data_IF_907596353231
#
_entry.id   IF_907596353231
#
_cell.length_a   1.000
_cell.length_b   1.000
_cell.length_c   1.000
_cell.angle_alpha   90.00
_cell.angle_beta   90.00
_cell.angle_gamma   90.00
#
_symmetry.space_group_name_H-M   'P 1'
#
loop_
_entity.id
_entity.type
_entity.pdbx_description
1 polymer ?
#
# COMPACT_ATOMS: atom_id res chain seq x y z
N UNK A 1 -18.29 -96.94 4.82
CA UNK A 1 -18.54 -95.83 5.80
C UNK A 1 -17.27 -95.56 6.15
N UNK A 2 -16.84 -94.48 5.68
CA UNK A 2 -15.41 -93.75 6.08
C UNK A 2 -15.67 -92.61 6.95
N UNK A 3 -14.83 -92.28 7.92
CA UNK A 3 -14.99 -91.00 8.72
C UNK A 3 -14.62 -89.81 7.98
N UNK A 4 -15.37 -88.80 7.81
CA UNK A 4 -15.24 -87.43 7.29
C UNK A 4 -14.01 -86.69 8.38
N UNK A 5 -13.05 -86.56 7.49
CA UNK A 5 -12.01 -85.63 7.54
C UNK A 5 -12.42 -84.16 7.47
N UNK A 6 -12.40 -82.89 8.44
CA UNK A 6 -12.73 -81.72 8.18
C UNK A 6 -11.11 -81.22 8.20
N UNK A 7 -10.61 -79.92 7.23
CA UNK A 7 -9.45 -79.49 7.27
C UNK A 7 -9.71 -78.27 7.99
N UNK A 8 -8.66 -78.11 8.69
CA UNK A 8 -8.40 -76.94 9.00
C UNK A 8 -8.30 -75.55 9.07
N UNK A 9 -8.63 -74.59 8.80
CA UNK A 9 -8.24 -73.20 7.76
C UNK A 9 -7.04 -72.01 8.81
N UNK A 10 -5.92 -72.64 8.12
CA UNK A 10 -4.67 -71.56 8.67
C UNK A 10 -4.74 -70.09 8.23
N UNK A 11 -5.30 -69.61 9.15
CA UNK A 11 -5.38 -67.91 8.83
C UNK A 11 -3.92 -67.48 8.79
N UNK A 12 -3.31 -66.61 8.03
CA UNK A 12 -1.99 -66.12 7.80
C UNK A 12 -2.23 -64.43 7.99
N UNK A 13 -1.96 -63.92 9.04
CA UNK A 13 -2.02 -62.76 9.21
C UNK A 13 -0.43 -61.59 8.66
N UNK A 14 -1.28 -61.20 7.31
CA UNK A 14 0.29 -60.47 7.17
C UNK A 14 -0.08 -58.67 8.17
N UNK A 15 1.14 -58.80 8.40
CA UNK A 15 1.04 -57.27 9.05
C UNK A 15 1.94 -56.21 8.18
N UNK A 16 1.49 -55.28 7.92
CA UNK A 16 1.40 -54.12 6.95
C UNK A 16 2.32 -52.93 7.58
N UNK A 17 3.58 -53.14 7.73
CA UNK A 17 4.94 -52.36 7.92
C UNK A 17 4.89 -50.87 7.69
N UNK A 18 4.47 -50.12 7.80
CA UNK A 18 4.65 -48.85 7.13
C UNK A 18 5.88 -48.13 7.66
N UNK A 19 6.87 -47.96 7.24
CA UNK A 19 7.62 -47.25 7.42
C UNK A 19 7.70 -46.10 7.22
N UNK A 20 7.13 -45.07 8.30
CA UNK A 20 7.41 -43.79 8.39
C UNK A 20 9.34 -43.35 7.88
N UNK A 21 9.80 -42.58 6.77
CA UNK A 21 10.82 -41.89 7.05
C UNK A 21 10.69 -40.63 7.18
N UNK A 22 11.63 -40.45 8.32
CA UNK A 22 11.63 -38.93 8.69
C UNK A 22 11.65 -37.80 7.99
N UNK A 23 11.06 -37.13 7.36
CA UNK A 23 11.17 -35.94 6.43
C UNK A 23 12.02 -34.77 7.46
N UNK A 24 12.93 -34.48 7.74
CA UNK A 24 13.92 -33.19 7.60
C UNK A 24 13.13 -32.24 7.30
N UNK A 25 11.98 -31.76 7.78
CA UNK A 25 11.92 -29.70 7.83
C UNK A 25 12.88 -29.24 8.15
N UNK A 26 13.31 -28.68 7.08
CA UNK A 26 14.78 -27.59 7.82
C UNK A 26 13.85 -26.18 8.10
N UNK A 27 13.83 -25.77 9.10
CA UNK A 27 13.38 -24.51 9.23
C UNK A 27 13.92 -23.60 8.81
N UNK A 28 13.33 -22.76 7.92
CA UNK A 28 13.96 -21.39 7.08
C UNK A 28 13.73 -20.73 7.62
N UNK A 29 14.42 -20.10 8.39
CA UNK A 29 14.54 -18.79 9.43
C UNK A 29 14.44 -17.41 8.79
N UNK A 30 13.44 -17.64 7.94
CA UNK A 30 12.94 -15.96 7.19
C UNK A 30 11.94 -15.21 8.26
N UNK A 31 12.81 -14.76 9.20
CA UNK A 31 12.58 -13.46 10.39
C UNK A 31 10.73 -13.01 9.62
N UNK A 32 9.97 -12.58 10.43
CA UNK A 32 9.13 -12.11 10.09
C UNK A 32 9.08 -10.92 9.06
N UNK A 33 7.93 -10.91 8.04
CA UNK A 33 7.92 -10.19 7.02
C UNK A 33 7.19 -8.26 7.64
N UNK A 34 6.31 -8.60 8.36
CA UNK A 34 5.68 -7.44 9.86
C UNK A 34 5.34 -8.08 11.01
N UNK A 35 5.49 -6.49 11.40
CA UNK A 35 5.61 -6.91 13.23
C UNK A 35 3.59 -5.55 13.13
N UNK A 36 3.52 -6.50 14.49
CA UNK A 36 2.48 -5.55 15.21
C UNK A 36 2.98 -4.95 16.72
N UNK A 37 2.29 -3.94 17.15
CA UNK A 37 2.82 -3.75 18.10
C UNK A 37 2.38 -4.32 19.23
N UNK A 38 2.80 -4.26 20.37
CA UNK A 38 2.49 -4.91 21.79
C UNK A 38 2.95 -4.52 23.11
N UNK A 39 3.04 -4.15 24.46
CA UNK A 39 3.84 -4.12 25.48
C UNK A 39 3.45 -2.62 25.86
N UNK A 40 2.92 -1.70 24.63
CA UNK A 40 2.44 0.01 24.83
C UNK A 40 0.78 -0.36 25.58
N UNK A 41 0.94 0.58 25.96
CA UNK A 41 -0.39 1.22 27.22
C UNK A 41 -1.54 1.69 25.88
N UNK A 42 -2.72 1.26 25.90
CA UNK A 42 -3.83 2.20 25.48
C UNK A 42 -3.67 3.36 25.27
N UNK A 43 -3.43 4.09 25.83
CA UNK A 43 -3.36 5.66 26.12
C UNK A 43 -1.75 5.80 25.83
N UNK A 44 -1.33 5.26 25.10
CA UNK A 44 0.16 5.52 24.83
C UNK A 44 0.64 5.09 23.24
N UNK A 45 1.50 5.56 22.61
CA UNK A 45 2.27 4.97 21.32
C UNK A 45 3.35 4.75 21.49
N UNK A 46 3.90 3.62 20.28
CA UNK A 46 5.77 3.47 20.16
C UNK A 46 5.54 4.53 18.97
N UNK A 47 6.79 5.16 19.54
CA UNK A 47 7.47 6.20 18.60
C UNK A 47 8.51 6.27 17.80
N UNK A 48 8.56 5.70 16.67
CA UNK A 48 9.12 5.95 15.34
C UNK A 48 10.81 6.78 15.65
N UNK A 49 11.62 6.30 15.40
CA UNK A 49 13.18 7.38 15.86
C UNK A 49 13.63 7.25 14.88
N UNK A 50 14.23 8.60 14.40
CA UNK A 50 15.64 8.67 13.65
C UNK A 50 16.94 7.82 13.80
N UNK A 51 17.10 7.23 14.46
CA UNK A 51 17.99 6.21 14.95
C UNK A 51 18.14 5.27 15.67
N UNK A 52 18.70 4.19 15.94
CA UNK A 52 18.25 2.79 16.97
C UNK A 52 18.83 3.38 18.01
N UNK A 53 18.14 4.39 18.97
CA UNK A 53 18.20 4.78 20.33
C UNK A 53 17.00 5.73 20.56
N UNK A 54 16.80 5.76 21.95
CA UNK A 54 15.82 6.22 22.58
C UNK A 54 15.76 7.89 22.61
N UNK A 55 16.94 8.23 22.39
CA UNK A 55 17.42 9.66 22.64
C UNK A 55 17.03 10.56 21.51
N UNK A 56 17.20 9.51 19.81
CA UNK A 56 16.95 10.14 18.82
C UNK A 56 15.83 11.02 18.41
N UNK A 57 15.77 11.74 17.61
CA UNK A 57 14.40 12.72 17.11
C UNK A 57 13.43 11.75 16.73
N UNK A 58 12.10 12.17 17.06
CA UNK A 58 11.16 11.04 16.70
C UNK A 58 10.57 11.82 15.32
N UNK A 59 10.47 10.81 14.72
CA UNK A 59 9.82 11.44 13.18
C UNK A 59 8.55 10.63 13.26
N UNK A 60 8.22 9.74 13.78
CA UNK A 60 7.05 9.39 13.59
C UNK A 60 6.15 8.79 15.27
N UNK A 61 4.88 8.14 15.17
CA UNK A 61 4.17 7.73 15.71
C UNK A 61 3.48 6.13 15.42
N UNK A 62 2.99 5.41 16.52
CA UNK A 62 2.40 3.69 15.86
C UNK A 62 1.56 3.58 17.11
N UNK A 63 0.17 3.94 16.64
CA UNK A 63 -0.82 3.47 18.51
C UNK A 63 -0.69 2.11 18.95
N UNK A 64 -0.86 2.06 19.93
CA UNK A 64 -0.55 0.45 20.77
C UNK A 64 -0.83 -0.38 20.16
N UNK A 65 -2.14 -0.65 20.06
CA UNK A 65 -2.97 -2.11 18.98
C UNK A 65 -2.03 -1.66 17.14
N UNK A 66 -1.12 -1.05 17.01
CA UNK A 66 -0.48 -0.75 15.23
C UNK A 66 -0.40 -2.44 14.84
N UNK A 67 -0.82 -2.77 13.49
CA UNK A 67 -0.04 -3.75 12.57
C UNK A 67 0.32 -3.30 11.33
N UNK A 68 1.38 -4.49 10.47
CA UNK A 68 1.16 -3.88 9.34
C UNK A 68 2.30 -3.38 9.41
N UNK A 69 3.12 -3.26 10.49
CA UNK A 69 4.40 -2.76 10.18
C UNK A 69 5.57 -3.14 9.04
N UNK A 70 6.16 -2.53 8.22
CA UNK A 70 6.76 -3.67 7.25
C UNK A 70 8.43 -3.57 7.75
N UNK A 71 8.44 -4.93 7.94
CA UNK A 71 10.08 -5.44 8.38
C UNK A 71 10.76 -4.98 7.47
N UNK A 72 12.26 -3.66 7.57
CA UNK A 72 13.13 -3.35 6.89
C UNK A 72 14.30 -3.88 7.37
N UNK A 73 14.50 -4.67 9.01
CA UNK A 73 15.64 -5.06 9.19
C UNK A 73 15.91 -4.69 10.53
N UNK A 74 16.47 -5.55 11.72
CA UNK A 74 16.74 -4.98 12.55
C UNK A 74 18.09 -5.52 12.94
N UNK A 75 18.45 -4.47 13.90
CA UNK A 75 20.19 -4.31 14.75
C UNK A 75 20.17 -4.43 16.14
N UNK A 76 21.22 -4.78 16.67
CA UNK A 76 21.30 -5.16 17.71
C UNK A 76 21.16 -6.69 18.57
N UNK A 77 20.83 -7.81 17.97
CA UNK A 77 20.65 -9.04 18.13
C UNK A 77 21.87 -9.88 18.67
N UNK A 78 21.99 -10.64 19.22
CA UNK A 78 23.01 -11.49 19.31
C UNK A 78 23.32 -12.15 18.15
N UNK A 79 24.60 -12.71 17.45
CA UNK A 79 24.87 -14.17 16.84
C UNK A 79 24.02 -15.64 17.41
N UNK A 80 23.74 -16.09 16.46
CA UNK A 80 23.42 -17.57 17.27
C UNK A 80 24.27 -18.04 17.95
N UNK A 81 25.33 -18.40 17.65
CA UNK A 81 26.80 -18.89 18.56
C UNK A 81 26.74 -17.82 19.79
N UNK A 82 26.35 -16.95 19.89
CA UNK A 82 26.35 -16.10 21.27
C UNK A 82 24.98 -16.64 21.86
N UNK A 83 23.97 -16.84 21.01
CA UNK A 83 22.64 -17.23 21.95
C UNK A 83 22.63 -18.52 22.43
N UNK A 84 23.29 -19.49 21.63
CA UNK A 84 23.18 -20.33 22.47
C UNK A 84 23.74 -20.72 23.34
N UNK A 85 24.94 -20.00 23.28
CA UNK A 85 26.20 -19.90 25.33
C UNK A 85 25.43 -18.91 26.54
N UNK A 86 24.64 -18.57 25.37
CA UNK A 86 23.64 -17.28 26.50
C UNK A 86 22.96 -17.69 27.45
N UNK A 87 23.14 -17.18 29.21
CA UNK A 87 22.11 -17.53 29.95
C UNK A 87 20.73 -17.05 29.86
N UNK A 88 20.20 -17.34 30.19
CA UNK A 88 18.22 -16.75 30.26
C UNK A 88 18.46 -15.26 30.26
N UNK A 89 19.11 -14.39 31.31
CA UNK A 89 19.26 -13.46 31.98
C UNK A 89 19.96 -12.32 30.86
N UNK A 90 20.56 -12.82 30.09
CA UNK A 90 21.83 -12.09 29.09
C UNK A 90 20.80 -12.47 27.62
N UNK A 91 20.13 -13.16 27.75
CA UNK A 91 19.19 -13.38 26.40
C UNK A 91 18.12 -12.49 26.92
N UNK A 92 17.29 -12.42 27.38
CA UNK A 92 16.31 -11.09 28.29
C UNK A 92 17.39 -10.12 27.93
N UNK A 93 18.51 -9.85 28.32
CA UNK A 93 19.27 -8.61 28.38
C UNK A 93 19.49 -7.82 26.83
N UNK A 94 19.39 -8.33 26.27
CA UNK A 94 20.07 -8.51 24.76
C UNK A 94 18.40 -8.21 23.68
N UNK A 95 17.56 -8.99 24.08
CA UNK A 95 16.33 -8.43 23.60
C UNK A 95 15.71 -7.29 23.77
N UNK A 96 16.28 -6.46 25.09
CA UNK A 96 16.46 -4.67 24.99
C UNK A 96 17.43 -4.13 24.53
N UNK A 97 17.83 -4.61 23.78
CA UNK A 97 19.01 -4.09 22.68
C UNK A 97 18.43 -4.00 21.32
N UNK A 98 17.50 -4.96 21.08
CA UNK A 98 16.64 -4.92 19.52
C UNK A 98 16.48 -3.64 19.48
N UNK A 99 16.62 -3.14 17.96
CA UNK A 99 16.20 -1.67 17.08
C UNK A 99 15.72 -2.42 16.09
N UNK A 100 14.66 -2.59 15.73
CA UNK A 100 13.96 -2.47 14.13
C UNK A 100 13.90 -1.71 13.37
N UNK A 101 14.30 -1.07 12.28
CA UNK A 101 14.12 -0.47 11.49
C UNK A 101 12.32 -0.80 10.25
N UNK A 102 11.73 0.31 10.21
CA UNK A 102 10.33 -0.51 9.69
C UNK A 102 9.91 1.02 8.57
N UNK A 103 8.72 0.14 7.90
CA UNK A 103 7.96 1.93 7.82
C UNK A 103 6.43 1.52 7.66
N UNK A 104 5.92 2.13 8.61
CA UNK A 104 4.21 2.15 8.81
C UNK A 104 3.70 3.54 8.14
N UNK A 105 2.48 3.76 7.69
CA UNK A 105 2.04 4.44 6.74
C UNK A 105 2.79 5.47 6.45
N UNK A 106 3.30 5.38 5.75
CA UNK A 106 4.58 6.13 4.59
C UNK A 106 5.97 6.93 5.75
N UNK A 107 5.71 6.56 6.92
CA UNK A 107 6.84 6.83 7.78
C UNK A 107 7.70 5.67 7.73
N UNK A 108 9.34 5.83 7.55
CA UNK A 108 10.20 5.62 7.87
C UNK A 108 11.05 5.64 8.72
N UNK A 109 11.09 4.63 9.96
CA UNK A 109 12.12 4.89 10.89
C UNK A 109 12.76 3.83 11.44
N UNK A 110 13.31 4.06 13.26
CA UNK A 110 13.74 3.26 13.84
C UNK A 110 12.67 2.61 14.86
N UNK A 111 12.09 1.53 15.31
CA UNK A 111 11.40 1.34 16.43
C UNK A 111 11.94 0.26 17.53
N UNK A 112 11.97 0.67 18.68
CA UNK A 112 12.33 -0.54 19.73
C UNK A 112 11.45 -2.01 19.29
N UNK A 113 12.17 -2.99 19.64
CA UNK A 113 11.81 -4.25 19.13
C UNK A 113 11.32 -5.09 19.91
N UNK A 114 11.49 -4.91 21.46
CA UNK A 114 11.08 -5.00 22.80
C UNK A 114 9.61 -4.70 22.82
N UNK A 115 8.93 -3.62 21.84
CA UNK A 115 7.34 -3.79 21.59
C UNK A 115 6.81 -4.29 20.34
N UNK A 116 7.95 -5.28 19.72
CA UNK A 116 7.00 -5.97 18.63
C UNK A 116 6.96 -7.09 18.63
N UNK A 117 5.89 -7.79 18.26
CA UNK A 117 5.66 -9.36 18.11
C UNK A 117 4.87 -9.23 16.69
N UNK A 118 5.15 -10.56 16.32
CA UNK A 118 5.12 -10.95 14.76
C UNK A 118 3.38 -10.45 14.52
N UNK A 119 3.34 -9.80 13.49
CA UNK A 119 2.08 -8.98 13.01
C UNK A 119 1.57 -9.38 11.64
N UNK A 120 0.66 -9.25 10.96
CA UNK A 120 0.27 -9.68 9.43
C UNK A 120 0.95 -8.62 8.88
N UNK A 121 0.60 -8.95 7.05
CA UNK A 121 0.80 -7.50 6.49
C UNK A 121 -0.45 -6.71 6.76
N UNK A 122 -0.33 -5.58 6.30
CA UNK A 122 -1.51 -4.45 6.25
C UNK A 122 -2.46 -5.28 5.74
N UNK A 123 -3.43 -4.93 6.50
CA UNK A 123 -4.54 -5.92 5.94
C UNK A 123 -5.14 -4.89 4.30
N UNK A 124 -4.58 -5.64 3.49
CA UNK A 124 -5.19 -5.44 2.24
C UNK A 124 -6.60 -6.00 2.51
N UNK A 125 -7.38 -4.22 2.63
CA UNK A 125 -8.74 -4.67 2.59
C UNK A 125 -9.48 -5.43 1.70
N UNK A 126 -9.82 -6.65 2.17
CA UNK A 126 -10.13 -7.95 1.89
C UNK A 126 -11.57 -7.50 1.44
N UNK A 127 -11.81 -6.93 0.16
CA UNK A 127 -12.75 -6.36 -0.40
C UNK A 127 -13.24 -5.47 -0.17
N UNK A 128 -12.11 -3.70 0.13
CA UNK A 128 -12.77 -2.89 0.09
C UNK A 128 -14.20 -2.41 -0.79
N UNK A 129 -15.00 -2.28 -0.49
CA UNK A 129 -16.27 -1.97 -1.02
C UNK A 129 -16.56 -0.68 -1.19
N UNK A 130 -17.05 0.08 -2.48
CA UNK A 130 -17.24 1.44 -2.80
C UNK A 130 -17.79 2.12 -1.75
N UNK A 131 -17.96 3.17 -1.64
CA UNK A 131 -18.82 4.27 -0.84
C UNK A 131 -19.86 4.02 -1.25
N UNK A 132 -20.43 3.40 -2.08
CA UNK A 132 -21.97 3.47 -2.81
C UNK A 132 -22.41 1.73 -2.40
N UNK A 133 -23.82 1.50 -2.54
CA UNK A 133 -24.23 0.19 -1.96
C UNK A 133 -24.32 -0.59 -3.44
N UNK A 134 -23.61 -1.75 -3.55
CA UNK A 134 -23.36 -2.61 -4.42
C UNK A 134 -24.59 -3.26 -4.64
N UNK A 135 -25.99 -3.46 -3.79
CA UNK A 135 -26.94 -3.82 -4.38
C UNK A 135 -27.43 -2.95 -5.57
N UNK A 136 -27.22 -2.15 -5.48
CA UNK A 136 -27.82 -1.08 -6.03
C UNK A 136 -27.28 -0.41 -7.26
N UNK A 137 -25.92 -0.82 -7.68
CA UNK A 137 -25.43 -1.07 -8.95
C UNK A 137 -25.78 -0.92 -9.70
N UNK A 138 -26.03 -0.77 -11.37
CA UNK A 138 -26.79 -0.64 -12.30
C UNK A 138 -26.11 -0.62 -13.53
N UNK A 139 -24.70 -0.07 -13.81
CA UNK A 139 -23.96 0.43 -14.85
C UNK A 139 -23.09 -0.79 -14.24
N UNK A 140 -22.23 -0.85 -15.97
CA UNK A 140 -21.13 -2.05 -15.90
C UNK A 140 -20.16 -1.50 -15.41
N UNK A 141 -19.83 -0.49 -15.10
CA UNK A 141 -18.74 0.60 -14.27
C UNK A 141 -18.94 0.07 -13.32
N UNK A 142 -20.28 0.46 -12.40
CA UNK A 142 -20.80 -0.09 -10.91
C UNK A 142 -20.42 -1.15 -10.59
N UNK A 143 -20.54 -2.20 -11.63
CA UNK A 143 -20.29 -3.37 -10.89
C UNK A 143 -19.32 -3.75 -11.26
N UNK A 144 -17.87 -3.43 -11.85
CA UNK A 144 -16.59 -4.06 -11.97
C UNK A 144 -16.06 -2.74 -10.58
N UNK A 145 -16.50 -1.75 -10.19
CA UNK A 145 -15.89 -0.89 -9.13
C UNK A 145 -16.47 -1.94 -7.89
N UNK A 146 -17.33 -2.46 -7.84
CA UNK A 146 -18.02 -3.59 -6.73
C UNK A 146 -17.50 -5.11 -7.05
N UNK A 147 -16.53 -5.71 -7.68
CA UNK A 147 -16.17 -6.76 -8.00
C UNK A 147 -14.71 -6.58 -7.88
N UNK A 148 -14.27 -5.82 -7.98
CA UNK A 148 -12.49 -5.15 -7.90
C UNK A 148 -12.23 -4.36 -6.60
N UNK A 149 -11.42 -5.11 -5.53
CA UNK A 149 -11.35 -4.51 -4.70
C UNK A 149 -10.03 -2.98 -4.67
N UNK A 150 -9.36 -2.84 -6.17
CA UNK A 150 -8.62 -1.81 -6.17
C UNK A 150 -9.73 -0.89 -6.61
N UNK A 151 -10.74 -1.07 -7.42
CA UNK A 151 -11.38 0.11 -7.70
C UNK A 151 -12.47 0.57 -6.64
N UNK A 152 -12.84 -0.21 -5.35
CA UNK A 152 -13.77 -0.28 -4.59
C UNK A 152 -12.81 1.02 -3.51
N UNK A 153 -10.97 0.70 -3.58
CA UNK A 153 -10.66 1.15 -2.70
C UNK A 153 -10.21 2.72 -3.23
N UNK A 154 -10.58 3.46 -4.65
CA UNK A 154 -10.70 4.59 -5.44
C UNK A 154 -11.90 4.95 -5.51
N UNK A 155 -12.79 4.31 -4.89
CA UNK A 155 -14.12 5.03 -5.18
C UNK A 155 -14.38 5.40 -3.63
N UNK A 156 -13.59 4.65 -2.27
CA UNK A 156 -13.86 5.35 -0.92
C UNK A 156 -12.79 6.60 -1.01
N UNK A 157 -11.75 6.34 -1.62
CA UNK A 157 -10.99 7.69 -1.63
C UNK A 157 -11.42 9.08 -2.00
N UNK A 158 -11.81 9.07 -3.11
CA UNK A 158 -12.56 9.71 -3.99
C UNK A 158 -14.20 10.33 -2.92
N UNK A 159 -14.65 9.37 -2.70
CA UNK A 159 -15.85 9.76 -1.34
C UNK A 159 -15.59 10.71 -0.54
N UNK A 160 -13.90 10.22 0.35
CA UNK A 160 -13.08 10.90 1.16
C UNK A 160 -12.84 12.09 1.09
N UNK A 161 -12.15 12.28 -0.52
CA UNK A 161 -11.50 13.93 -0.48
C UNK A 161 -12.82 14.37 -0.55
N UNK A 162 -13.68 13.91 -1.52
CA UNK A 162 -15.03 15.12 -1.69
C UNK A 162 -15.40 15.29 -0.79
N UNK A 163 -15.58 14.07 0.66
CA UNK A 163 -16.33 14.71 1.56
C UNK A 163 -15.29 15.54 2.69
N UNK A 164 -14.30 15.61 2.62
CA UNK A 164 -13.32 16.72 3.14
C UNK A 164 -13.30 18.16 2.21
N UNK A 165 -13.45 17.79 1.18
CA UNK A 165 -13.64 19.59 0.23
C UNK A 165 -14.92 19.83 0.42
N UNK A 166 -16.14 19.25 0.47
CA UNK A 166 -17.94 20.28 0.84
C UNK A 166 -17.99 20.31 2.16
N UNK A 167 -17.21 19.78 3.24
CA UNK A 167 -17.53 19.90 4.90
C UNK A 167 -16.03 20.70 4.98
N UNK A 168 -15.16 21.01 4.41
CA UNK A 168 -13.97 22.02 4.58
C UNK A 168 -14.37 23.36 4.75
N UNK A 169 -13.89 24.40 6.23
CA UNK A 169 -13.86 25.59 6.25
C UNK A 169 -14.20 26.61 5.31
N UNK A 170 -13.63 26.04 3.87
CA UNK A 170 -12.92 27.46 3.36
C UNK A 170 -14.12 26.75 1.92
N UNK A 171 -15.05 26.16 2.00
CA UNK A 171 -15.64 25.67 0.92
C UNK A 171 -17.13 27.17 1.10
N UNK A 172 -17.50 27.61 0.04
CA UNK A 172 -18.19 28.42 -0.50
C UNK A 172 -20.05 27.84 -0.91
N UNK A 173 -20.82 28.88 -1.07
CA UNK A 173 -22.21 28.02 -1.63
C UNK A 173 -21.88 27.85 -2.66
N UNK A 174 -21.02 29.02 -3.70
CA UNK A 174 -20.99 28.97 -5.61
C UNK A 174 -20.11 27.75 -5.72
N UNK A 175 -18.70 27.38 -4.92
CA UNK A 175 -18.28 26.41 -4.90
C UNK A 175 -18.64 25.34 -4.82
N UNK A 176 -19.65 24.88 -3.57
CA UNK A 176 -20.05 23.43 -3.41
C UNK A 176 -21.24 23.27 -4.46
N UNK A 177 -21.82 24.69 -5.11
CA UNK A 177 -22.57 23.74 -6.37
C UNK A 177 -22.18 23.61 -7.43
N UNK A 178 -21.05 24.48 -7.98
CA UNK A 178 -19.59 24.02 -8.76
C UNK A 178 -19.33 22.41 -8.50
N UNK A 179 -19.04 21.87 -7.78
CA UNK A 179 -18.20 20.75 -6.92
C UNK A 179 -19.49 19.80 -7.29
N UNK A 180 -20.55 19.88 -6.88
CA UNK A 180 -21.43 18.80 -6.64
C UNK A 180 -21.96 18.93 -8.62
N UNK A 181 -21.59 20.07 -9.43
CA UNK A 181 -21.85 19.78 -10.80
C UNK A 181 -20.84 19.31 -11.32
N UNK A 182 -19.93 19.01 -11.06
CA UNK A 182 -18.60 18.80 -11.52
C UNK A 182 -18.59 17.18 -11.43
N UNK A 183 -18.89 17.16 -10.17
CA UNK A 183 -19.02 15.29 -9.67
C UNK A 183 -20.30 14.61 -10.46
N UNK A 184 -21.48 15.39 -10.40
CA UNK A 184 -21.88 14.76 -11.56
C UNK A 184 -21.86 14.26 -13.08
N UNK A 185 -20.98 15.64 -13.51
CA UNK A 185 -20.63 15.29 -14.88
C UNK A 185 -19.64 14.49 -14.91
N UNK A 186 -18.54 13.68 -13.61
CA UNK A 186 -17.68 13.03 -13.63
C UNK A 186 -18.24 11.88 -13.59
N UNK A 187 -19.37 11.30 -12.70
CA UNK A 187 -19.55 9.75 -12.71
C UNK A 187 -20.16 9.46 -14.12
N UNK A 188 -20.73 10.39 -15.33
CA UNK A 188 -21.27 10.07 -16.16
C UNK A 188 -19.88 9.91 -17.46
N UNK A 189 -19.20 10.42 -17.22
CA UNK A 189 -17.91 10.70 -17.91
C UNK A 189 -17.41 8.76 -17.47
N UNK A 190 -16.47 8.94 -16.43
CA UNK A 190 -16.16 7.32 -15.81
C UNK A 190 -17.31 6.35 -16.24
N UNK A 191 -18.68 6.40 -16.27
CA UNK A 191 -19.60 5.22 -16.72
C UNK A 191 -19.77 5.29 -18.45
N UNK A 192 -18.57 6.01 -19.18
CA UNK A 192 -18.66 5.35 -20.92
C UNK A 192 -17.26 4.62 -20.50
N UNK A 193 -16.59 4.48 -19.11
CA UNK A 193 -15.48 3.66 -19.55
C UNK A 193 -15.66 2.64 -20.41
N UNK A 194 -16.99 1.66 -20.55
CA UNK A 194 -17.40 0.51 -21.47
C UNK A 194 -17.25 0.98 -23.05
N UNK A 195 -16.88 2.22 -23.22
CA UNK A 195 -16.81 2.69 -24.52
C UNK A 195 -15.60 2.70 -24.54
N UNK A 196 -14.62 2.45 -24.02
CA UNK A 196 -13.17 2.55 -24.04
C UNK A 196 -12.41 2.17 -25.05
N UNK A 197 -11.30 2.15 -25.68
CA UNK A 197 -10.69 1.46 -26.57
C UNK A 197 -9.56 0.65 -25.83
N UNK A 198 -8.96 1.16 -24.40
CA UNK A 198 -8.30 0.42 -23.20
C UNK A 198 -9.48 -0.41 -22.81
N UNK A 199 -8.42 -1.38 -22.10
CA UNK A 199 -9.40 -2.49 -20.60
C UNK A 199 -10.46 -1.34 -20.16
N UNK A 200 -11.43 -1.80 -19.61
CA UNK A 200 -12.75 -1.12 -18.98
C UNK A 200 -11.77 -0.95 -17.04
N UNK A 201 -10.90 -2.08 -16.53
CA UNK A 201 -10.31 -1.56 -15.48
C UNK A 201 -9.23 -0.45 -15.57
N UNK A 202 -8.29 -0.14 -16.80
CA UNK A 202 -7.25 0.67 -16.53
C UNK A 202 -8.06 1.73 -16.52
N UNK A 203 -8.76 1.93 -17.89
CA UNK A 203 -9.75 3.57 -17.61
C UNK A 203 -10.55 4.22 -16.38
N UNK A 204 -11.13 3.11 -15.62
CA UNK A 204 -12.03 3.04 -14.58
C UNK A 204 -10.55 4.09 -13.43
N UNK A 205 -9.82 3.15 -13.54
CA UNK A 205 -8.33 3.75 -12.60
C UNK A 205 -7.94 4.61 -13.18
N UNK A 206 -7.96 5.37 -14.35
CA UNK A 206 -7.48 6.78 -15.09
C UNK A 206 -8.91 7.88 -14.18
N UNK A 207 -9.81 7.48 -14.46
CA UNK A 207 -10.30 8.44 -13.98
C UNK A 207 -10.78 8.69 -12.82
N UNK A 208 -11.12 8.32 -11.98
CA UNK A 208 -10.43 7.88 -10.50
C UNK A 208 -9.29 8.55 -9.88
N UNK A 209 -8.27 8.38 -10.44
CA UNK A 209 -7.02 9.11 -9.93
C UNK A 209 -7.22 10.77 -10.15
N UNK A 210 -7.08 10.47 -11.77
CA UNK A 210 -7.21 12.13 -12.24
C UNK A 210 -8.30 12.65 -11.42
N UNK A 211 -9.68 12.25 -11.23
CA UNK A 211 -10.72 13.34 -10.24
C UNK A 211 -10.10 13.81 -9.17
N UNK A 212 -9.69 12.05 -8.27
CA UNK A 212 -8.80 12.61 -7.10
C UNK A 212 -7.60 13.59 -6.64
N UNK A 213 -7.25 13.60 -8.13
CA UNK A 213 -6.66 14.65 -7.94
C UNK A 213 -6.76 16.29 -8.21
N UNK A 214 -8.01 16.08 -8.98
CA UNK A 214 -8.20 17.00 -9.70
C UNK A 214 -9.31 18.24 -8.48
N UNK A 215 -9.62 16.93 -7.32
CA UNK A 215 -10.37 17.48 -6.46
C UNK A 215 -9.04 18.15 -5.02
N UNK A 216 -8.38 17.64 -5.24
CA UNK A 216 -7.18 17.57 -4.18
C UNK A 216 -6.27 18.89 -4.59
N UNK A 217 -6.57 19.21 -5.77
CA UNK A 217 -5.53 20.72 -6.38
C UNK A 217 -6.79 21.31 -5.93
N UNK A 218 -8.56 21.93 -6.50
CA UNK A 218 -8.90 22.97 -6.53
C UNK A 218 -9.23 23.26 -5.39
N UNK A 219 -9.10 22.59 -4.28
CA UNK A 219 -9.92 22.36 -2.89
C UNK A 219 -8.70 21.84 -1.49
N UNK A 220 -8.39 23.10 -0.86
CA UNK A 220 -7.34 23.22 -0.32
C UNK A 220 -7.63 21.88 0.87
N UNK A 221 -8.92 21.81 1.36
CA UNK A 221 -9.23 21.01 2.46
C UNK A 221 -9.22 19.67 2.05
N UNK A 222 -9.55 19.01 0.88
CA UNK A 222 -9.49 17.88 0.44
C UNK A 222 -8.06 16.85 1.46
N UNK A 223 -6.94 17.90 1.49
CA UNK A 223 -5.59 17.36 2.33
C UNK A 223 -5.81 17.64 3.60
N UNK A 224 -6.69 17.88 3.98
CA UNK A 224 -6.65 17.94 5.35
C UNK A 224 -6.35 16.69 6.40
N UNK A 225 -6.60 15.56 6.03
CA UNK A 225 -6.26 14.58 6.66
C UNK A 225 -6.08 13.21 5.79
N UNK A 226 -4.74 13.40 5.32
CA UNK A 226 -4.11 12.18 4.29
C UNK A 226 -3.68 11.43 4.72
N UNK A 227 -3.23 10.93 6.46
CA UNK A 227 -3.07 10.18 6.58
C UNK A 227 -4.18 8.88 6.76
N UNK A 228 -5.13 9.43 6.81
CA UNK A 228 -6.76 8.23 6.64
C UNK A 228 -7.47 8.01 5.15
N UNK A 229 -6.42 8.60 4.05
CA UNK A 229 -6.71 8.19 2.53
C UNK A 229 -5.39 7.28 1.98
N UNK A 230 -5.73 6.74 0.59
CA UNK A 230 -4.67 6.67 0.28
C UNK A 230 -3.96 7.60 -0.96
N UNK A 231 -4.38 8.52 -0.99
CA UNK A 231 -4.40 9.59 -1.54
C UNK A 231 -3.00 10.88 -0.90
N UNK A 232 -2.12 10.85 -1.65
CA UNK A 232 -1.12 12.44 -1.17
C UNK A 232 -0.64 13.30 -2.43
N UNK A 233 -0.52 14.56 -1.86
CA UNK A 233 0.37 15.56 -3.39
C UNK A 233 -1.18 16.48 -3.17
N UNK A 234 -1.41 17.04 -4.25
CA UNK A 234 -0.05 17.38 -5.37
C UNK A 234 1.33 17.87 -4.63
N UNK A 235 2.34 17.58 -5.40
CA UNK A 235 3.83 17.93 -4.77
C UNK A 235 4.47 18.31 -6.20
N UNK A 236 4.83 19.53 -6.61
CA UNK A 236 5.30 20.43 -7.32
C UNK A 236 6.76 19.59 -7.81
N UNK A 237 7.14 19.29 -8.92
CA UNK A 237 8.45 18.99 -9.59
C UNK A 237 8.82 19.96 -10.84
N UNK A 238 9.78 20.61 -10.18
CA UNK A 238 10.60 21.42 -11.59
C UNK A 238 11.05 20.18 -12.40
N UNK A 239 11.46 20.79 -14.01
CA UNK A 239 12.12 19.19 -14.57
C UNK A 239 13.00 20.00 -15.42
N UNK A 240 14.20 19.71 -15.84
CA UNK A 240 15.19 20.44 -16.52
C UNK A 240 14.70 20.15 -18.24
N UNK A 241 14.58 21.52 -18.71
CA UNK A 241 14.15 21.48 -20.05
C UNK A 241 12.46 21.53 -20.46
N UNK A 242 12.11 21.51 -19.06
CA UNK A 242 10.80 21.89 -18.68
C UNK A 242 10.11 23.14 -18.08
N UNK A 243 9.40 24.00 -18.70
CA UNK A 243 8.82 25.25 -18.08
C UNK A 243 7.79 25.33 -17.41
N UNK A 244 6.79 24.29 -17.69
CA UNK A 244 5.58 24.11 -17.15
C UNK A 244 6.70 23.58 -15.54
N UNK A 245 5.82 23.62 -14.12
CA UNK A 245 5.80 22.86 -12.95
C UNK A 245 4.78 21.56 -13.56
N UNK A 246 5.65 20.54 -13.11
CA UNK A 246 5.02 19.31 -13.02
C UNK A 246 4.03 19.08 -12.15
N UNK A 247 2.83 19.33 -11.38
CA UNK A 247 1.71 19.31 -10.29
C UNK A 247 1.81 16.97 -10.46
N UNK A 248 2.49 16.24 -9.44
CA UNK A 248 2.39 15.32 -9.12
C UNK A 248 1.59 15.02 -7.60
N UNK A 249 0.14 14.03 -8.43
CA UNK A 249 -0.10 13.26 -6.50
C UNK A 249 -0.02 11.50 -7.03
N UNK A 250 -0.10 11.32 -5.57
CA UNK A 250 -0.05 10.03 -5.78
C UNK A 250 -0.78 9.13 -5.18
N UNK A 251 -1.24 8.00 -5.30
CA UNK A 251 -2.84 7.36 -5.06
C UNK A 251 -1.88 5.94 -4.95
N UNK A 252 -1.78 5.22 -3.53
CA UNK A 252 -1.06 4.25 -3.04
C UNK A 252 -2.52 3.07 -2.55
N UNK A 253 -2.74 2.69 -3.66
CA UNK A 253 -3.51 1.55 -3.91
C UNK A 253 -2.79 0.57 -4.40
N UNK A 254 -2.95 -1.03 -4.63
CA UNK A 254 -2.39 -1.73 -5.25
C UNK A 254 -2.55 -2.27 -6.68
N UNK A 255 -2.08 -2.33 -8.44
CA UNK A 255 -1.10 -1.56 -8.21
C UNK A 255 -0.94 0.21 -7.96
N UNK A 256 -0.21 0.48 -7.41
CA UNK A 256 -0.17 2.25 -6.75
C UNK A 256 -0.15 2.87 -8.36
N UNK A 257 -1.03 4.74 -8.27
CA UNK A 257 -1.07 5.02 -9.73
C UNK A 257 -0.08 6.18 -9.04
N UNK A 258 0.38 7.24 -10.17
CA UNK A 258 0.79 8.31 -10.49
C UNK A 258 -0.17 9.20 -11.05
N UNK A 259 -0.41 10.68 -10.69
CA UNK A 259 -1.27 11.51 -11.51
C UNK A 259 -0.19 12.45 -11.81
N UNK A 260 0.04 12.90 -13.21
CA UNK A 260 0.91 14.13 -13.46
C UNK A 260 -0.05 15.20 -14.39
N UNK A 261 0.59 16.39 -13.87
CA UNK A 261 -0.24 17.41 -14.68
C UNK A 261 0.87 18.95 -14.74
N UNK A 262 1.21 18.78 -16.13
CA UNK A 262 2.05 19.78 -16.83
C UNK A 262 1.14 20.76 -17.96
N UNK A 263 1.14 22.35 -17.67
CA UNK A 263 0.19 22.96 -18.62
C UNK A 263 -1.07 22.34 -18.87
N UNK A 264 -1.21 22.11 -20.01
CA UNK A 264 -2.63 21.70 -20.60
C UNK A 264 -2.78 20.20 -20.55
N UNK A 265 -1.92 19.27 -20.15
CA UNK A 265 -1.65 17.55 -20.04
C UNK A 265 -2.07 17.25 -18.76
N UNK A 266 -2.58 16.38 -18.39
CA UNK A 266 -2.89 15.62 -17.80
C UNK A 266 -2.71 14.03 -17.44
N UNK A 267 -2.37 13.07 -17.21
CA UNK A 267 -2.22 11.92 -17.29
C UNK A 267 -2.06 10.56 -16.05
N UNK A 268 -3.06 9.75 -16.14
CA UNK A 268 -2.33 8.78 -14.47
C UNK A 268 -1.71 7.41 -15.50
N UNK A 269 -0.90 7.18 -14.76
CA UNK A 269 0.53 5.81 -14.67
C UNK A 269 0.26 4.82 -13.77
N UNK A 270 0.26 3.72 -14.05
CA UNK A 270 0.40 2.68 -12.97
C UNK A 270 1.77 1.97 -13.12
N UNK A 271 1.65 1.71 -11.62
CA UNK A 271 3.46 1.63 -10.44
C UNK A 271 3.19 0.12 -11.54
N UNK A 272 4.76 0.49 -11.93
CA UNK A 272 5.61 -1.22 -12.12
C UNK A 272 6.86 -1.21 -11.59
N UNK A 273 7.29 -2.44 -11.74
CA UNK A 273 8.43 -3.14 -10.77
C UNK A 273 9.67 -2.17 -11.00
N UNK A 274 10.31 -2.34 -9.66
CA UNK A 274 11.67 -1.09 -10.02
C UNK A 274 12.41 -1.56 -9.42
N UNK A 275 14.05 -1.68 -9.48
CA UNK A 275 15.02 -2.07 -8.03
C UNK A 275 15.28 -1.08 -7.15
N UNK A 276 14.68 -0.04 -7.03
CA UNK A 276 14.59 1.30 -6.16
C UNK A 276 13.65 2.44 -6.05
N UNK A 277 13.05 3.11 -5.51
CA UNK A 277 12.21 3.98 -5.90
C UNK A 277 10.95 3.26 -6.65
N UNK A 278 9.72 4.32 -6.85
CA UNK A 278 8.84 4.23 -7.46
C UNK A 278 8.43 4.74 -9.15
N UNK A 279 8.53 3.67 -9.54
CA UNK A 279 8.60 3.40 -10.90
C UNK A 279 7.12 3.86 -11.81
N UNK A 280 6.76 4.75 -12.39
CA UNK A 280 5.33 4.28 -13.02
C UNK A 280 5.21 4.77 -14.59
N UNK A 281 4.62 3.98 -15.23
CA UNK A 281 4.84 4.10 -16.75
C UNK A 281 3.48 3.86 -17.01
N UNK A 282 3.06 4.52 -18.90
CA UNK A 282 1.56 4.24 -19.41
C UNK A 282 2.03 5.19 -20.50
N UNK A 283 1.23 4.96 -21.36
CA UNK A 283 0.79 5.60 -23.04
C UNK A 283 0.32 6.13 -23.21
N UNK A 284 0.13 7.67 -23.95
CA UNK A 284 -1.07 8.31 -24.25
C UNK A 284 -0.85 8.63 -26.02
N UNK A 285 -1.97 9.31 -26.43
CA UNK A 285 -1.47 9.38 -27.83
C UNK A 285 -0.43 10.10 -28.29
N UNK A 286 0.33 10.76 -27.40
CA UNK A 286 1.25 11.19 -27.88
C UNK A 286 2.69 10.36 -27.61
N UNK A 287 2.59 9.11 -27.16
CA UNK A 287 3.30 8.04 -26.90
C UNK A 287 3.19 7.84 -25.54
N UNK A 288 4.49 7.12 -25.04
CA UNK A 288 5.13 6.35 -23.81
C UNK A 288 5.63 7.86 -23.28
N UNK A 289 4.83 7.80 -21.80
CA UNK A 289 5.53 8.71 -20.44
C UNK A 289 5.53 7.30 -19.74
N UNK A 290 6.27 8.33 -18.85
CA UNK A 290 6.84 7.49 -17.40
C UNK A 290 7.80 8.60 -16.50
N UNK A 291 7.07 8.30 -15.52
CA UNK A 291 7.81 9.19 -13.64
C UNK A 291 8.32 7.71 -13.18
N UNK A 292 9.79 8.08 -12.90
CA UNK A 292 10.48 7.25 -11.61
C UNK A 292 11.08 7.80 -10.67
N UNK A 293 10.78 7.61 -9.23
CA UNK A 293 10.72 9.03 -8.00
C UNK A 293 11.44 8.48 -6.89
N UNK A 294 12.61 9.44 -6.19
CA UNK A 294 12.84 8.02 -5.46
C UNK A 294 13.51 9.45 -4.18
N UNK A 295 12.52 9.96 -3.32
CA UNK A 295 12.85 10.78 -2.48
C UNK A 295 12.34 12.32 -2.97
N UNK A 296 12.90 13.05 -2.62
CA UNK A 296 12.49 14.60 -3.53
C UNK A 296 13.16 14.89 -4.75
N UNK A 297 13.70 13.28 -5.88
CA UNK A 297 14.04 13.63 -7.03
C UNK A 297 13.44 12.41 -7.80
N UNK A 298 13.30 12.89 -8.98
CA UNK A 298 12.76 11.90 -10.06
C UNK A 298 13.00 12.28 -11.43
N UNK A 299 12.89 11.31 -12.49
CA UNK A 299 12.90 11.66 -13.79
C UNK A 299 11.53 11.04 -14.55
N UNK A 300 11.32 12.08 -15.39
CA UNK A 300 10.06 12.30 -16.09
C UNK A 300 10.27 12.08 -17.83
N UNK A 301 9.64 11.09 -18.30
CA UNK A 301 10.11 10.43 -19.41
C UNK A 301 9.02 10.98 -20.46
N UNK A 302 9.55 11.64 -21.44
CA UNK A 302 8.27 11.93 -22.59
C UNK A 302 9.15 11.23 -23.90
N UNK A 303 7.87 10.91 -24.36
CA UNK A 303 8.18 10.28 -26.25
C UNK A 303 9.09 11.29 -27.21
N UNK A 304 8.05 12.30 -26.95
CA UNK A 304 8.68 13.46 -27.67
C UNK A 304 9.98 14.35 -27.31
N UNK A 305 10.37 14.54 -25.73
CA UNK A 305 11.52 14.88 -25.73
C UNK A 305 12.72 13.85 -24.67
N UNK A 306 12.34 12.98 -24.35
CA UNK A 306 13.19 11.99 -23.77
C UNK A 306 13.10 12.20 -22.00
N UNK A 307 13.94 11.61 -21.26
CA UNK A 307 14.51 11.73 -19.98
C UNK A 307 14.76 13.25 -19.37
N UNK A 308 14.15 13.36 -18.40
CA UNK A 308 13.92 15.45 -17.81
C UNK A 308 14.37 14.29 -16.35
N UNK A 309 15.41 15.54 -15.66
CA UNK A 309 15.69 15.08 -14.47
C UNK A 309 14.94 16.35 -13.62
N UNK A 310 13.98 15.76 -12.69
CA UNK A 310 12.98 16.39 -12.12
C UNK A 310 13.57 16.37 -10.76
N UNK A 311 12.99 17.71 -10.35
CA UNK A 311 13.38 17.57 -8.21
C UNK A 311 12.04 18.26 -7.80
N UNK A 312 11.49 17.75 -6.58
CA UNK A 312 10.61 18.45 -5.79
C UNK A 312 10.96 19.80 -5.36
N UNK A 313 10.02 21.04 -5.53
CA UNK A 313 10.02 21.87 -5.10
C UNK A 313 9.18 21.82 -3.68
N UNK A 314 10.41 22.45 -2.52
CA UNK A 314 9.82 22.85 -1.36
C UNK A 314 9.15 23.81 -0.91
N UNK A 315 8.47 24.47 -1.94
CA UNK A 315 7.78 25.59 -1.99
C UNK A 315 6.54 25.40 -2.61
N UNK A 316 6.01 24.51 -1.51
CA UNK A 316 4.34 24.20 -1.99
C UNK A 316 3.35 24.96 -0.50
#
# INVERSE_FOLDING_TARGET
MLPKIIPAIAACAITLSVGFAPVSVSAEASGPDYYRVTGVSADDVLNIRAQPKASATKVGQIPANGDGLQNLGCVGEMSFAEWEKASEAERAAAAKKRWCEIEYAGTRGWVAGWFLAEGNAPAQVSGSKPAFDCAKASSEVENAICADPRLGQLDQELSRVYNLAVNGPNMTADRLKELKAYQRGWIKGRDECWKSQSDLTDCVVDNYALRINEIRTGYADARADDASGVSVGPFPYVCDGLTAVVSVGFVNVDPGVVTLRWADNAVALDQVQAASGAKYEGETYRGKVGFWSKGDEAIFSLSDRGDMQCKQDAMG
#
